data_IF_344682645987
#
_entry.id   IF_344682645987
#
_cell.length_a   1.000
_cell.length_b   1.000
_cell.length_c   1.000
_cell.angle_alpha   90.00
_cell.angle_beta   90.00
_cell.angle_gamma   90.00
#
_symmetry.space_group_name_H-M   'P 1'
#
loop_
_entity.id
_entity.type
_entity.pdbx_description
1 polymer ?
#
# COMPACT_ATOMS: atom_id res chain seq x y z
N UNK A 1 5.29 7.25 11.10
CA UNK A 1 5.70 6.65 10.51
C UNK A 1 6.34 5.76 10.43
N UNK A 2 6.56 4.44 11.23
CA UNK A 2 7.11 2.95 11.36
C UNK A 2 7.50 2.52 10.17
N UNK A 3 8.31 2.11 10.32
CA UNK A 3 8.49 0.61 9.13
C UNK A 3 9.33 -0.36 9.96
N UNK A 4 9.03 -1.83 9.43
CA UNK A 4 9.38 -2.74 9.93
C UNK A 4 10.17 -4.36 9.00
N UNK A 5 10.92 -4.49 9.07
CA UNK A 5 11.78 -6.02 8.88
C UNK A 5 11.97 -6.90 9.08
N UNK A 6 11.55 -7.92 8.17
CA UNK A 6 11.82 -9.52 8.56
C UNK A 6 12.27 -9.92 7.54
N UNK A 7 14.11 -10.42 7.86
CA UNK A 7 15.08 -11.18 7.04
C UNK A 7 15.59 -10.20 6.17
N UNK A 8 15.47 -8.64 6.35
CA UNK A 8 15.58 -7.60 5.34
C UNK A 8 14.31 -7.31 3.95
N UNK A 9 13.74 -8.17 4.22
CA UNK A 9 12.37 -7.78 3.62
C UNK A 9 11.42 -7.15 3.76
N UNK A 10 10.53 -5.70 3.57
CA UNK A 10 9.38 -5.04 4.78
C UNK A 10 8.14 -6.38 4.90
N UNK A 11 7.82 -5.94 6.37
CA UNK A 11 7.09 -6.92 7.13
C UNK A 11 5.29 -5.95 7.56
N UNK A 12 6.31 -4.81 7.79
CA UNK A 12 5.19 -3.93 8.54
C UNK A 12 4.92 -2.14 8.11
N UNK A 13 4.08 -1.92 7.89
CA UNK A 13 3.85 -0.24 8.45
C UNK A 13 2.98 -0.39 9.14
N UNK A 14 3.92 0.94 10.19
CA UNK A 14 2.49 1.60 11.23
C UNK A 14 2.54 3.18 10.80
N UNK A 15 1.13 3.88 10.35
CA UNK A 15 0.70 5.12 10.47
C UNK A 15 -0.21 5.40 12.04
N UNK A 16 0.31 6.87 12.95
CA UNK A 16 -0.02 7.18 13.65
C UNK A 16 -0.08 8.13 13.51
N UNK A 17 -1.48 8.84 13.39
CA UNK A 17 -1.78 10.29 12.90
C UNK A 17 -1.92 11.29 13.89
N UNK A 18 -2.74 12.21 13.89
CA UNK A 18 -2.71 13.44 15.11
C UNK A 18 -3.19 13.53 16.01
N UNK A 19 -4.92 12.15 15.42
CA UNK A 19 -6.00 12.23 16.54
C UNK A 19 -5.63 11.00 17.18
N UNK A 20 -4.27 10.47 17.34
CA UNK A 20 -3.95 9.17 18.09
C UNK A 20 -4.08 7.95 17.24
N UNK A 21 -5.27 8.09 15.80
CA UNK A 21 -5.12 6.45 15.18
C UNK A 21 -4.08 5.81 14.96
N UNK A 22 -3.97 4.44 15.26
CA UNK A 22 -2.74 3.61 14.98
C UNK A 22 -3.52 2.38 13.67
N UNK A 23 -2.87 2.98 12.37
CA UNK A 23 -2.85 1.93 11.57
C UNK A 23 -1.68 1.09 10.93
N UNK A 24 -2.02 -0.26 10.96
CA UNK A 24 -1.05 -1.67 10.81
C UNK A 24 -1.37 -2.17 9.60
N UNK A 25 -0.58 -1.66 8.99
CA UNK A 25 -0.62 -2.62 7.37
C UNK A 25 0.57 -3.83 7.66
N UNK A 26 0.44 -5.60 7.56
CA UNK A 26 1.40 -6.52 7.37
C UNK A 26 1.47 -6.99 6.14
N UNK A 27 2.56 -7.24 6.02
CA UNK A 27 2.98 -8.02 4.56
C UNK A 27 3.37 -9.42 4.70
N UNK A 28 3.00 -10.18 4.03
CA UNK A 28 2.92 -11.70 3.92
C UNK A 28 4.13 -11.85 2.63
N UNK A 29 3.49 -12.08 1.25
CA UNK A 29 4.15 -12.30 0.30
C UNK A 29 5.09 -11.66 -0.32
N UNK A 30 5.31 -10.54 0.43
CA UNK A 30 6.52 -8.98 -0.34
C UNK A 30 7.32 -9.70 -1.01
N UNK A 31 7.28 -8.97 -2.29
CA UNK A 31 8.18 -9.54 -3.56
C UNK A 31 8.64 -8.04 -3.97
N UNK A 32 10.02 -7.73 -3.59
CA UNK A 32 10.55 -6.54 -4.28
C UNK A 32 11.52 -6.84 -6.03
N UNK A 33 11.52 -5.75 -6.51
CA UNK A 33 11.55 -5.71 -7.82
C UNK A 33 10.98 -6.42 -8.82
N UNK A 34 9.25 -6.71 -8.70
CA UNK A 34 8.39 -7.76 -8.94
C UNK A 34 8.65 -7.20 -10.63
N UNK A 35 8.65 -7.57 -11.51
CA UNK A 35 8.58 -7.42 -12.98
C UNK A 35 6.88 -7.57 -12.93
N UNK A 36 6.19 -5.81 -13.23
CA UNK A 36 4.73 -5.62 -13.32
C UNK A 36 4.75 -4.88 -14.49
N UNK A 37 3.76 -5.37 -15.42
CA UNK A 37 3.14 -4.63 -16.45
C UNK A 37 3.05 -3.22 -16.28
N UNK A 38 2.37 -2.60 -17.19
CA UNK A 38 2.14 -0.59 -16.87
C UNK A 38 0.47 -0.78 -17.05
N UNK A 39 -0.45 -1.83 -17.32
CA UNK A 39 -1.26 -2.63 -17.11
C UNK A 39 -1.72 -2.41 -15.89
N UNK A 40 -1.42 -2.88 -14.81
CA UNK A 40 -1.19 -2.79 -13.40
C UNK A 40 -1.83 -1.32 -12.78
N UNK A 41 -1.39 -0.70 -13.36
CA UNK A 41 -1.33 0.96 -12.74
C UNK A 41 -1.80 1.77 -13.57
N UNK A 42 -3.00 0.98 -14.41
CA UNK A 42 -4.24 1.77 -15.29
C UNK A 42 -5.26 1.63 -13.96
N UNK A 43 -6.26 2.56 -14.06
CA UNK A 43 -7.52 2.88 -13.31
C UNK A 43 -8.30 3.65 -14.58
N UNK A 44 -9.68 2.44 -15.23
CA UNK A 44 -10.70 3.36 -15.59
C UNK A 44 -11.85 2.74 -14.67
N UNK A 45 -12.21 4.26 -14.39
CA UNK A 45 -13.48 4.11 -13.86
C UNK A 45 -15.08 3.80 -14.38
N UNK A 46 -15.51 3.11 -13.47
CA UNK A 46 -16.60 1.96 -14.13
C UNK A 46 -17.50 3.45 -14.58
N UNK A 47 -18.47 2.88 -15.54
CA UNK A 47 -19.61 3.89 -16.21
C UNK A 47 -20.42 4.47 -15.12
N UNK A 48 -20.83 5.74 -15.17
CA UNK A 48 -21.21 6.23 -13.75
C UNK A 48 -20.76 6.85 -12.65
N UNK A 49 -19.21 5.94 -12.30
CA UNK A 49 -18.53 6.69 -11.43
C UNK A 49 -18.49 8.42 -11.23
N UNK A 50 -18.74 8.80 -9.92
CA UNK A 50 -18.45 9.84 -9.19
C UNK A 50 -16.98 10.53 -9.69
N UNK A 51 -16.29 10.73 -10.07
CA UNK A 51 -14.91 11.71 -9.65
C UNK A 51 -15.01 13.06 -8.99
N UNK A 52 -14.63 13.04 -7.79
CA UNK A 52 -14.56 14.10 -7.32
C UNK A 52 -12.50 14.72 -7.14
N UNK A 53 -12.01 15.80 -7.26
CA UNK A 53 -10.98 16.56 -6.83
C UNK A 53 -10.44 16.79 -5.47
#
# INVERSE_FOLDING_TARGET
MRVGFRDGALAALEILDSFGQKSVLSFGAFQANAALDASHFQFKPPPGADVIR
#
